data_IF_788699906547
#
_entry.id   IF_788699906547
#
_cell.length_a   1.000
_cell.length_b   1.000
_cell.length_c   1.000
_cell.angle_alpha   90.00
_cell.angle_beta   90.00
_cell.angle_gamma   90.00
#
_symmetry.space_group_name_H-M   'P 1'
#
loop_
_entity.id
_entity.type
_entity.pdbx_description
1 polymer ?
#
# COMPACT_ATOMS: atom_id res chain seq x y z
N UNK A 1 2.48 0.72 -14.37
CA UNK A 1 2.16 1.92 -13.87
C UNK A 1 2.45 1.39 -12.22
N UNK A 2 2.76 2.82 -12.04
CA UNK A 2 3.26 3.05 -10.77
C UNK A 2 1.77 3.75 -9.67
N UNK A 3 1.79 2.66 -9.00
CA UNK A 3 0.74 2.40 -8.27
C UNK A 3 0.90 3.16 -6.64
N UNK A 4 1.77 3.06 -5.76
CA UNK A 4 2.13 3.47 -4.43
C UNK A 4 3.20 4.78 -5.20
N UNK A 5 2.92 6.33 -4.36
CA UNK A 5 3.87 7.05 -4.46
C UNK A 5 3.67 7.64 -2.75
N UNK A 6 4.83 8.58 -2.98
CA UNK A 6 4.97 9.01 -1.52
C UNK A 6 4.52 8.65 -0.03
N UNK A 7 5.36 7.19 -0.04
CA UNK A 7 5.09 6.21 0.72
C UNK A 7 5.96 6.83 1.81
N UNK A 8 5.31 6.73 3.29
CA UNK A 8 6.16 6.68 4.86
C UNK A 8 5.61 5.73 5.60
N UNK A 9 6.54 5.48 6.50
CA UNK A 9 5.89 4.34 7.38
C UNK A 9 6.51 4.77 8.67
N UNK A 10 5.45 4.58 9.56
CA UNK A 10 5.81 5.13 11.36
C UNK A 10 6.27 4.15 12.37
N UNK A 11 6.53 4.06 13.31
CA UNK A 11 6.47 3.14 14.71
C UNK A 11 6.75 2.03 13.91
N UNK A 12 7.85 2.20 12.98
CA UNK A 12 8.08 0.49 12.87
C UNK A 12 9.05 0.11 14.19
N UNK A 13 9.74 0.41 14.43
CA UNK A 13 11.23 0.18 15.69
C UNK A 13 10.20 -0.11 16.65
N UNK A 14 9.55 1.11 17.11
CA UNK A 14 8.88 1.41 18.23
C UNK A 14 7.41 0.00 18.49
N UNK A 15 6.95 -0.16 17.75
CA UNK A 15 6.36 -0.98 17.54
C UNK A 15 7.06 -2.83 17.72
N UNK A 16 7.99 -2.86 17.07
CA UNK A 16 8.58 -4.20 17.30
C UNK A 16 9.46 -3.77 18.78
N UNK A 17 9.76 -3.05 19.77
CA UNK A 17 10.24 -2.82 20.79
C UNK A 17 8.97 -2.93 22.13
N UNK A 18 7.53 -2.37 21.64
CA UNK A 18 6.63 -2.74 22.08
C UNK A 18 5.79 -3.97 21.99
N UNK A 19 6.30 -5.04 20.79
CA UNK A 19 5.91 -6.38 20.72
C UNK A 19 6.35 -6.92 22.11
N UNK A 20 7.42 -6.72 22.87
CA UNK A 20 7.55 -7.12 24.22
C UNK A 20 7.77 -6.84 25.61
N UNK A 21 6.24 -6.13 25.20
CA UNK A 21 5.39 -5.70 26.39
C UNK A 21 4.86 -6.61 27.62
N UNK A 22 4.13 -7.76 26.80
CA UNK A 22 3.53 -9.02 26.83
C UNK A 22 4.16 -10.07 27.59
N UNK A 23 5.75 -9.86 27.13
CA UNK A 23 6.71 -10.70 28.17
C UNK A 23 7.09 -10.44 29.46
N UNK A 24 7.14 -8.90 29.41
CA UNK A 24 7.57 -8.16 31.29
C UNK A 24 7.06 -8.91 32.13
N UNK A 25 7.94 -8.93 33.39
CA UNK A 25 6.86 -9.43 34.69
C UNK A 25 6.88 -8.23 35.27
N UNK A 26 7.22 -6.73 35.12
CA UNK A 26 7.05 -5.61 35.89
C UNK A 26 7.40 -4.68 34.37
N UNK A 27 6.81 -3.47 33.92
CA UNK A 27 7.10 -2.52 33.29
C UNK A 27 7.83 -1.30 34.15
N UNK A 28 8.92 -1.59 33.29
CA UNK A 28 10.19 -0.38 33.80
C UNK A 28 10.27 0.56 32.81
N UNK A 29 10.12 1.80 33.15
CA UNK A 29 9.75 2.77 32.29
C UNK A 29 11.02 3.77 31.42
N UNK A 30 12.14 3.19 32.28
CA UNK A 30 13.21 3.99 32.36
C UNK A 30 14.05 2.81 31.76
N UNK A 31 13.66 1.18 30.95
CA UNK A 31 14.21 0.05 30.32
C UNK A 31 13.56 0.58 29.13
N UNK A 32 12.59 1.16 28.86
CA UNK A 32 11.62 1.36 27.55
C UNK A 32 12.33 2.20 27.51
N UNK A 33 12.26 3.52 28.15
CA UNK A 33 12.80 4.65 27.21
C UNK A 33 14.66 4.44 27.29
N UNK A 34 15.41 3.66 27.59
CA UNK A 34 16.38 3.11 27.47
C UNK A 34 16.54 2.90 26.21
N UNK A 35 15.58 1.80 25.25
CA UNK A 35 15.29 1.11 24.31
C UNK A 35 14.92 2.00 23.13
N UNK A 36 14.30 2.82 23.23
CA UNK A 36 13.78 3.73 22.53
C UNK A 36 14.95 5.16 22.07
N UNK A 37 15.58 5.61 23.09
CA UNK A 37 16.97 6.02 22.85
C UNK A 37 17.66 5.65 21.98
N UNK A 38 17.90 4.15 21.70
CA UNK A 38 18.50 3.41 21.35
C UNK A 38 18.31 3.70 19.42
N UNK A 39 17.05 3.91 19.15
CA UNK A 39 16.64 4.16 17.86
C UNK A 39 16.87 5.16 17.06
N UNK A 40 17.34 6.35 18.06
CA UNK A 40 18.39 7.47 17.55
C UNK A 40 19.62 7.12 17.00
N UNK A 41 19.93 6.16 17.38
CA UNK A 41 21.49 6.11 17.32
C UNK A 41 21.28 4.88 16.15
N UNK A 42 21.48 4.97 14.61
CA UNK A 42 21.95 4.61 12.76
C UNK A 42 22.45 2.90 13.28
N UNK A 43 23.19 2.75 13.99
CA UNK A 43 23.77 1.57 14.34
C UNK A 43 22.64 0.85 15.66
N UNK A 44 21.76 0.69 15.67
CA UNK A 44 20.84 0.05 16.76
C UNK A 44 20.65 -0.96 16.02
N UNK A 45 20.12 -1.03 14.37
CA UNK A 45 19.34 -1.91 13.79
C UNK A 45 20.86 -2.22 12.78
N UNK A 46 21.78 -1.91 12.72
CA UNK A 46 22.76 -2.47 11.78
C UNK A 46 23.03 -4.16 11.57
N UNK A 47 22.41 -4.91 12.71
CA UNK A 47 22.86 -6.23 12.58
C UNK A 47 21.59 -6.79 13.03
N UNK A 48 20.29 -6.79 12.48
CA UNK A 48 19.14 -6.75 11.94
C UNK A 48 18.61 -8.37 12.88
N UNK A 49 19.61 -9.27 11.82
CA UNK A 49 19.86 -10.53 12.72
C UNK A 49 19.98 -11.03 14.33
N UNK A 50 20.80 -10.10 14.74
CA UNK A 50 21.07 -10.28 15.82
C UNK A 50 20.23 -9.29 17.01
N UNK A 51 19.30 -8.12 16.75
CA UNK A 51 18.34 -7.71 17.15
C UNK A 51 17.53 -8.49 18.00
N UNK A 52 17.24 -8.51 19.01
CA UNK A 52 16.44 -8.98 19.81
C UNK A 52 14.87 -8.87 19.51
N UNK A 53 14.73 -7.77 18.89
CA UNK A 53 12.99 -6.75 19.01
C UNK A 53 12.66 -7.24 17.62
N UNK A 54 14.16 -7.47 16.64
CA UNK A 54 13.71 -8.29 15.39
C UNK A 54 13.11 -9.68 15.69
N UNK A 55 13.95 -10.58 15.93
CA UNK A 55 14.05 -11.85 16.40
C UNK A 55 12.26 -12.07 16.75
N UNK A 56 12.16 -11.36 17.85
CA UNK A 56 10.53 -11.41 18.33
C UNK A 56 9.71 -11.21 17.41
N UNK A 57 9.21 -9.66 16.85
CA UNK A 57 8.34 -9.86 15.69
C UNK A 57 8.42 -10.35 14.63
N UNK A 58 9.33 -10.90 14.29
CA UNK A 58 9.73 -12.15 13.17
C UNK A 58 9.19 -13.62 13.73
N UNK A 59 9.21 -13.94 15.17
CA UNK A 59 8.76 -15.00 15.67
C UNK A 59 7.17 -14.96 15.88
N UNK A 60 6.28 -13.84 16.25
CA UNK A 60 5.39 -13.61 16.23
C UNK A 60 4.29 -13.35 14.99
N UNK A 61 5.07 -13.28 13.81
CA UNK A 61 4.46 -12.78 12.83
C UNK A 61 4.86 -14.41 11.95
N UNK A 62 5.12 -15.20 12.85
CA UNK A 62 4.79 -16.59 12.00
C UNK A 62 3.35 -17.46 12.38
N UNK A 63 2.56 -16.70 13.06
CA UNK A 63 1.45 -17.12 13.93
C UNK A 63 0.42 -16.68 12.41
N UNK A 64 -0.74 -17.16 12.65
CA UNK A 64 -2.20 -17.14 11.56
C UNK A 64 -2.41 -15.16 12.23
N UNK A 65 -2.33 -14.55 11.14
CA UNK A 65 -3.01 -12.83 11.19
C UNK A 65 -4.23 -12.70 11.90
N UNK A 66 -4.79 -13.38 12.12
CA UNK A 66 -6.20 -12.99 13.10
C UNK A 66 -5.61 -13.99 14.86
N UNK A 67 -4.75 -14.32 14.64
CA UNK A 67 -4.32 -15.10 16.23
C UNK A 67 -4.04 -14.24 16.95
N UNK A 68 -3.82 -12.74 17.29
CA UNK A 68 -3.73 -11.99 17.46
C UNK A 68 -1.84 -11.80 18.24
N UNK A 69 -1.24 -12.36 18.09
CA UNK A 69 0.09 -12.83 17.67
C UNK A 69 0.87 -11.63 16.67
N UNK A 70 0.82 -11.60 15.77
CA UNK A 70 1.21 -10.42 15.05
C UNK A 70 0.66 -9.18 14.93
N UNK A 71 0.04 -8.83 16.40
CA UNK A 71 -1.06 -7.55 16.50
C UNK A 71 -0.07 -6.49 16.47
N UNK A 72 0.97 -6.56 17.21
CA UNK A 72 2.15 -5.64 16.87
C UNK A 72 2.26 -4.66 15.74
N UNK A 73 2.18 -5.35 14.68
CA UNK A 73 2.25 -4.65 13.10
C UNK A 73 0.82 -4.23 13.15
N UNK A 74 0.23 -4.40 13.57
CA UNK A 74 -1.15 -2.75 13.63
C UNK A 74 -0.70 -1.77 13.76
N UNK A 75 0.67 -1.50 15.13
CA UNK A 75 1.03 -0.14 15.32
C UNK A 75 1.44 0.34 14.06
N UNK A 76 2.31 -0.27 13.52
CA UNK A 76 3.31 0.19 12.49
C UNK A 76 2.47 0.83 11.03
N UNK A 77 2.16 2.17 11.17
CA UNK A 77 1.47 3.15 10.08
C UNK A 77 1.89 3.14 8.44
N UNK A 78 1.13 3.08 7.73
CA UNK A 78 1.69 3.48 6.36
C UNK A 78 0.97 4.55 6.18
N UNK A 79 1.98 5.56 5.65
CA UNK A 79 0.82 6.64 4.65
C UNK A 79 1.07 6.89 3.16
N UNK A 80 0.68 6.53 2.31
CA UNK A 80 0.99 6.50 0.85
C UNK A 80 -0.03 7.01 -0.07
N UNK A 81 0.34 7.40 -1.19
CA UNK A 81 -0.89 7.58 -2.69
C UNK A 81 -0.76 6.78 -3.41
N UNK A 82 -2.25 6.43 -3.36
CA UNK A 82 -2.39 5.26 -4.49
C UNK A 82 -2.93 5.43 -5.53
N UNK A 83 -2.96 5.01 -6.66
CA UNK A 83 -3.11 5.40 -7.81
C UNK A 83 -4.18 4.33 -8.49
N UNK A 84 -5.65 4.06 -8.45
CA UNK A 84 -6.21 2.69 -9.20
C UNK A 84 -7.76 2.80 -9.60
N UNK A 85 -7.99 2.44 -10.27
CA UNK A 85 -9.17 2.56 -11.30
C UNK A 85 -10.28 2.51 -10.16
N UNK A 86 -11.75 3.26 -10.57
CA UNK A 86 -12.63 3.49 -9.61
C UNK A 86 -13.51 1.97 -9.11
N UNK A 87 -12.64 0.97 -10.06
CA UNK A 87 -13.31 -0.87 -9.83
C UNK A 87 -12.71 -1.10 -8.74
N UNK A 88 -11.16 -0.61 -8.93
CA UNK A 88 -10.49 -1.36 -7.42
C UNK A 88 -10.51 -0.31 -5.95
N UNK A 89 -11.01 0.99 -6.67
CA UNK A 89 -11.23 1.99 -5.17
C UNK A 89 -12.53 0.98 -4.53
N UNK A 90 -13.43 0.70 -5.17
CA UNK A 90 -14.66 -0.08 -4.24
C UNK A 90 -14.10 -1.19 -3.63
N UNK A 91 -13.24 -2.18 -4.19
CA UNK A 91 -12.84 -2.93 -3.81
C UNK A 91 -11.75 -3.10 -2.17
N UNK A 92 -10.66 -1.51 -2.12
CA UNK A 92 -10.35 -1.14 -1.14
C UNK A 92 -11.08 -0.75 -0.57
N UNK A 93 -12.10 -0.14 -0.55
CA UNK A 93 -13.32 0.61 0.48
C UNK A 93 -14.35 -0.91 1.53
N UNK A 94 -13.78 -1.89 0.99
CA UNK A 94 -14.15 -3.02 2.11
C UNK A 94 -13.15 -3.35 3.39
N UNK A 95 -12.08 -3.12 3.22
CA UNK A 95 -10.88 -3.35 4.23
C UNK A 95 -11.12 -1.89 5.29
N UNK A 96 -11.19 -2.59 6.36
CA UNK A 96 -11.49 -1.81 7.78
C UNK A 96 -11.15 -0.71 8.63
N UNK A 97 -9.29 -1.70 8.36
CA UNK A 97 -8.19 -0.40 9.26
C UNK A 97 -7.46 -0.36 8.14
N UNK A 98 -8.18 1.14 7.38
CA UNK A 98 -7.64 2.05 6.58
C UNK A 98 -8.87 3.05 6.54
N UNK A 99 -8.05 4.50 6.25
CA UNK A 99 -8.52 5.63 5.86
C UNK A 99 -8.41 6.10 4.84
N UNK A 100 -9.33 6.61 3.79
CA UNK A 100 -9.28 7.53 2.82
C UNK A 100 -8.86 8.37 3.33
N UNK A 101 -7.92 9.35 3.42
CA UNK A 101 -7.55 11.29 3.78
C UNK A 101 -8.24 11.70 2.99
N UNK A 102 -8.03 11.33 1.31
CA UNK A 102 -8.82 12.31 0.19
C UNK A 102 -8.38 11.31 -0.60
N UNK A 103 -9.47 12.17 -1.91
CA UNK A 103 -9.12 11.59 -3.46
C UNK A 103 -9.11 12.73 -4.60
N UNK A 104 -8.66 12.11 -5.48
CA UNK A 104 -9.21 13.29 -6.32
C UNK A 104 -10.86 12.73 -6.79
N UNK A 105 -11.51 14.02 -7.09
CA UNK A 105 -12.93 14.48 -7.08
C UNK A 105 -13.45 13.84 -9.02
N UNK A 106 -14.24 13.20 -9.02
CA UNK A 106 -14.42 12.99 -10.38
C UNK A 106 -15.83 14.18 -10.81
N UNK A 107 -16.25 14.47 -9.56
CA UNK A 107 -17.19 15.74 -9.97
C UNK A 107 -16.68 16.83 -9.97
N UNK A 108 -15.81 17.61 -9.67
CA UNK A 108 -14.95 18.46 -9.60
C UNK A 108 -14.16 18.52 -10.93
N UNK A 109 -13.35 17.35 -11.33
CA UNK A 109 -12.33 17.70 -11.84
C UNK A 109 -12.77 17.18 -13.34
N UNK A 110 -13.88 16.10 -13.44
CA UNK A 110 -13.89 15.31 -15.04
C UNK A 110 -14.39 15.76 -15.93
N UNK A 111 -14.82 17.57 -15.67
CA UNK A 111 -14.89 18.17 -16.93
C UNK A 111 -13.72 18.73 -17.35
N UNK A 112 -12.77 18.93 -16.68
CA UNK A 112 -11.29 19.77 -17.00
C UNK A 112 -10.12 18.92 -16.70
N UNK A 113 -10.16 17.01 -16.89
CA UNK A 113 -9.33 16.01 -16.42
C UNK A 113 -8.67 16.00 -18.05
N UNK A 114 -7.59 15.71 -18.40
CA UNK A 114 -6.87 15.05 -19.40
C UNK A 114 -7.68 13.42 -20.11
N UNK A 115 -8.34 13.22 -20.66
CA UNK A 115 -8.81 11.64 -20.60
C UNK A 115 -8.18 10.83 -21.53
N UNK A 116 -7.19 11.46 -21.89
CA UNK A 116 -6.33 10.48 -22.84
C UNK A 116 -5.70 9.32 -22.09
N UNK A 117 -5.03 10.04 -20.89
CA UNK A 117 -4.37 9.37 -19.95
C UNK A 117 -4.86 8.51 -18.53
N UNK A 118 -6.15 9.07 -18.16
CA UNK A 118 -6.74 8.32 -16.90
C UNK A 118 -7.32 7.31 -16.85
N UNK A 119 -7.17 6.40 -17.83
CA UNK A 119 -8.05 5.16 -18.07
C UNK A 119 -6.57 4.05 -17.54
N UNK A 120 -7.11 2.82 -17.17
CA UNK A 120 -6.68 1.38 -17.55
C UNK A 120 -6.68 1.12 -18.84
N UNK A 121 -5.59 0.33 -19.04
CA UNK A 121 -4.62 0.33 -20.58
C UNK A 121 -6.30 -0.34 -21.48
N UNK A 122 -7.07 -1.20 -20.52
CA UNK A 122 -8.31 -2.34 -20.79
C UNK A 122 -9.33 -1.63 -20.98
N UNK A 123 -9.21 -0.04 -20.48
CA UNK A 123 -10.61 0.87 -20.98
C UNK A 123 -10.88 0.67 -22.53
N UNK A 124 -12.21 0.49 -23.40
CA UNK A 124 -12.34 0.68 -24.59
C UNK A 124 -12.79 2.02 -25.08
N UNK A 125 -12.02 1.86 -26.15
CA UNK A 125 -11.79 3.78 -26.90
C UNK A 125 -13.29 4.09 -27.08
N UNK A 126 -13.95 3.22 -27.53
CA UNK A 126 -15.27 4.05 -27.75
C UNK A 126 -15.63 4.36 -26.90
N UNK A 127 -15.46 4.34 -25.00
CA UNK A 127 -16.36 4.56 -24.51
C UNK A 127 -15.56 5.88 -23.81
N UNK A 128 -14.16 6.12 -24.12
CA UNK A 128 -13.64 6.98 -23.73
C UNK A 128 -13.31 7.77 -24.70
N UNK A 129 -14.24 7.94 -26.09
CA UNK A 129 -14.23 9.09 -26.90
C UNK A 129 -15.88 9.41 -26.32
N UNK A 130 -16.59 8.89 -26.10
CA UNK A 130 -17.67 9.14 -25.67
C UNK A 130 -17.73 9.84 -24.45
N UNK A 131 -17.30 10.01 -23.81
CA UNK A 131 -16.85 10.40 -22.21
C UNK A 131 -16.26 11.69 -22.80
N UNK A 132 -14.85 12.20 -23.64
CA UNK A 132 -14.54 13.43 -24.78
C UNK A 132 -15.99 13.98 -25.00
N UNK A 133 -16.52 13.42 -25.76
CA UNK A 133 -17.90 14.21 -26.37
C UNK A 133 -18.88 14.96 -25.11
N UNK A 134 -19.09 14.20 -24.19
CA UNK A 134 -19.89 14.51 -23.13
C UNK A 134 -19.03 15.42 -22.24
N UNK A 135 -17.88 15.60 -22.29
CA UNK A 135 -17.25 16.33 -21.79
C UNK A 135 -16.85 17.56 -22.46
N UNK A 136 -16.97 17.64 -23.59
CA UNK A 136 -16.96 19.02 -24.38
C UNK A 136 -18.51 19.33 -24.81
N UNK A 137 -19.09 18.58 -24.69
CA UNK A 137 -20.66 19.04 -24.58
C UNK A 137 -20.78 20.19 -23.00
N UNK A 138 -20.22 19.31 -22.19
CA UNK A 138 -20.71 19.85 -20.73
C UNK A 138 -19.69 21.24 -20.82
N UNK A 139 -18.94 21.39 -21.63
CA UNK A 139 -17.61 22.63 -21.31
C UNK A 139 -18.28 23.35 -22.31
N UNK A 140 -19.02 23.52 -23.54
CA UNK A 140 -19.42 24.49 -24.41
C UNK A 140 -20.89 24.83 -24.07
N UNK A 141 -21.38 23.95 -23.26
CA UNK A 141 -22.67 24.51 -22.84
C UNK A 141 -23.08 23.91 -20.81
N UNK A 142 -22.51 24.43 -20.29
CA UNK A 142 -22.42 24.23 -18.79
C UNK A 142 -23.86 24.19 -17.86
N UNK A 143 -24.60 23.47 -18.62
CA UNK A 143 -26.25 22.87 -17.63
C UNK A 143 -25.92 22.09 -16.59
N UNK A 144 -26.65 21.71 -16.05
CA UNK A 144 -27.06 20.87 -14.91
C UNK A 144 -27.18 18.72 -15.48
N UNK A 145 -27.99 19.26 -17.14
CA UNK A 145 -28.45 18.16 -17.77
C UNK A 145 -26.80 17.57 -18.18
N UNK A 146 -26.54 18.22 -18.56
CA UNK A 146 -24.95 17.97 -19.64
C UNK A 146 -23.67 17.64 -18.29
N UNK A 147 -23.99 18.08 -17.02
CA UNK A 147 -22.93 17.72 -15.89
C UNK A 147 -23.40 16.30 -15.63
N UNK A 148 -24.51 16.08 -15.56
CA UNK A 148 -24.75 15.05 -15.14
C UNK A 148 -24.39 13.67 -15.51
N UNK A 149 -25.05 13.85 -16.64
CA UNK A 149 -24.95 13.08 -18.20
C UNK A 149 -23.37 12.94 -18.30
N UNK A 150 -22.48 13.67 -18.24
CA UNK A 150 -20.83 13.61 -17.94
C UNK A 150 -20.36 12.54 -16.61
N UNK A 151 -21.18 13.22 -15.21
CA UNK A 151 -20.90 12.47 -14.25
C UNK A 151 -21.09 10.57 -13.66
N UNK A 152 -22.24 10.86 -14.58
CA UNK A 152 -22.97 9.87 -14.76
C UNK A 152 -22.12 8.68 -15.45
N UNK A 153 -21.79 8.92 -16.82
CA UNK A 153 -21.12 8.35 -17.71
C UNK A 153 -19.95 7.49 -17.93
N UNK A 154 -18.84 7.99 -16.55
CA UNK A 154 -17.85 8.16 -15.72
C UNK A 154 -17.72 6.45 -15.75
N UNK A 155 -16.98 6.06 -16.79
CA UNK A 155 -16.07 3.97 -17.09
C UNK A 155 -15.40 3.95 -15.78
N UNK A 156 -15.85 2.69 -15.28
CA UNK A 156 -14.92 1.99 -13.73
C UNK A 156 -13.42 1.65 -14.48
N UNK A 157 -12.88 2.06 -15.64
CA UNK A 157 -11.42 2.17 -15.67
C UNK A 157 -10.85 3.69 -15.29
N UNK A 158 -11.75 4.25 -14.97
CA UNK A 158 -10.76 5.88 -14.73
C UNK A 158 -10.43 5.44 -13.17
N UNK A 159 -8.61 6.24 -13.95
CA UNK A 159 -7.98 6.23 -12.54
C UNK A 159 -8.12 7.43 -11.63
N UNK A 160 -8.02 7.11 -10.43
CA UNK A 160 -7.96 8.26 -9.45
C UNK A 160 -6.49 7.98 -8.55
N UNK A 161 -6.33 9.23 -7.94
CA UNK A 161 -5.35 8.74 -6.75
C UNK A 161 -6.07 9.29 -5.35
N UNK A 162 -5.30 8.41 -4.77
CA UNK A 162 -5.98 8.73 -3.19
C UNK A 162 -5.00 8.92 -2.00
N UNK A 163 -5.32 9.86 -1.10
CA UNK A 163 -3.74 9.60 0.14
C UNK A 163 -5.05 8.62 1.28
N UNK A 164 -4.05 7.32 1.25
CA UNK A 164 -4.74 6.81 2.37
C UNK A 164 -3.21 6.55 4.08
N UNK A 165 -3.87 6.01 4.76
CA UNK A 165 -3.14 5.70 6.13
C UNK A 165 -3.88 4.24 5.79
N UNK A 166 -3.06 3.38 6.55
CA UNK A 166 -3.06 2.01 7.00
C UNK A 166 -1.90 1.20 8.05
N UNK A 167 -2.13 0.17 7.87
CA UNK A 167 -1.16 -0.65 8.57
C UNK A 167 -0.58 -1.69 8.24
N UNK A 168 0.60 -2.42 8.63
CA UNK A 168 1.32 -3.25 7.99
C UNK A 168 0.47 -4.64 8.16
N UNK A 169 -0.67 -4.98 9.40
CA UNK A 169 -1.17 -5.95 9.59
C UNK A 169 -2.46 -5.76 7.90
N UNK A 170 -2.87 -4.62 8.08
CA UNK A 170 -3.89 -4.69 7.06
C UNK A 170 -3.40 -4.84 5.82
N UNK A 171 -2.22 -4.10 5.42
CA UNK A 171 -1.69 -4.40 4.25
C UNK A 171 -1.39 -6.43 3.66
N UNK A 172 -0.65 -7.13 5.23
CA UNK A 172 -0.51 -8.26 4.58
C UNK A 172 -1.61 -9.11 4.68
N UNK A 173 -2.72 -8.47 5.50
CA UNK A 173 -4.22 -9.37 4.72
C UNK A 173 -4.48 -9.18 3.40
N UNK A 174 -4.09 -7.24 3.18
CA UNK A 174 -4.67 -7.17 1.32
C UNK A 174 -3.78 -8.37 0.73
N UNK A 175 -2.51 -8.41 0.81
CA UNK A 175 -1.36 -9.13 0.08
C UNK A 175 -1.69 -10.42 -0.15
N UNK A 176 -2.22 -10.92 0.99
CA UNK A 176 -2.54 -12.35 0.82
C UNK A 176 -3.90 -12.84 -0.16
N UNK A 177 -4.66 -11.66 0.04
CA UNK A 177 -6.19 -11.83 -0.65
C UNK A 177 -6.10 -11.57 -1.73
N UNK A 178 -5.27 -10.67 -2.10
CA UNK A 178 -4.67 -9.95 -3.41
C UNK A 178 -3.51 -10.00 -5.03
N UNK A 179 -2.43 -10.90 -4.27
CA UNK A 179 -1.57 -11.04 -4.96
C UNK A 179 -1.82 -11.59 -6.19
N UNK A 180 -2.69 -12.97 -6.28
CA UNK A 180 -3.53 -13.48 -7.26
C UNK A 180 -4.67 -12.71 -7.64
N UNK A 181 -5.10 -11.79 -7.96
CA UNK A 181 -6.26 -11.19 -7.70
C UNK A 181 -6.33 -10.71 -9.99
N UNK A 182 -7.85 -11.12 -10.23
CA UNK A 182 -7.90 -10.96 -11.33
C UNK A 182 -7.31 -9.57 -12.20
N UNK A 183 -7.96 -8.59 -11.31
CA UNK A 183 -7.66 -7.03 -11.81
C UNK A 183 -6.08 -6.99 -11.73
N UNK A 184 -5.17 -6.69 -12.72
CA UNK A 184 -3.81 -6.82 -12.81
C UNK A 184 -2.97 -5.24 -11.99
N UNK A 185 -3.85 -4.22 -11.30
CA UNK A 185 -3.77 -3.19 -10.34
C UNK A 185 -3.23 -3.43 -8.83
N UNK A 186 -4.03 -4.73 -9.03
CA UNK A 186 -3.69 -5.25 -7.44
C UNK A 186 -2.52 -6.27 -7.08
N UNK A 187 -1.96 -7.35 -8.41
CA UNK A 187 -1.09 -7.34 -8.62
C UNK A 187 0.43 -6.27 -8.66
N UNK A 188 0.37 -5.62 -9.04
CA UNK A 188 1.47 -3.94 -9.66
C UNK A 188 1.43 -3.60 -7.58
N UNK A 189 0.22 -3.50 -7.17
CA UNK A 189 0.44 -2.71 -5.86
C UNK A 189 0.95 -3.67 -4.86
N UNK A 190 0.60 -5.04 -4.82
CA UNK A 190 1.42 -5.94 -4.06
C UNK A 190 2.70 -6.30 -4.39
N UNK A 191 3.74 -6.12 -5.32
CA UNK A 191 4.93 -5.86 -5.68
C UNK A 191 5.79 -4.83 -5.68
N UNK A 192 4.49 -3.55 -5.82
CA UNK A 192 5.46 -2.20 -5.12
C UNK A 192 4.80 -2.35 -3.55
N UNK A 193 4.38 -2.85 -3.21
CA UNK A 193 4.35 -3.23 -1.39
C UNK A 193 5.63 -3.73 -1.12
N UNK A 194 6.26 -4.99 -1.47
CA UNK A 194 7.38 -5.54 -1.33
C UNK A 194 8.85 -4.65 -1.35
N UNK A 195 8.21 -3.81 -2.53
CA UNK A 195 9.74 -3.41 -2.94
C UNK A 195 9.81 -2.01 -2.53
N UNK A 196 8.96 -1.29 -1.64
CA UNK A 196 9.15 -0.07 -0.76
C UNK A 196 8.55 -0.33 0.46
N UNK A 197 8.07 -0.73 1.49
CA UNK A 197 8.03 -0.98 2.40
C UNK A 197 9.04 -1.77 3.33
N UNK A 198 10.09 -1.48 4.10
CA UNK A 198 11.23 -2.22 5.13
C UNK A 198 9.88 -3.04 5.82
N UNK A 199 11.18 -4.14 5.54
CA UNK A 199 10.92 -5.86 6.31
C UNK A 199 9.76 -6.57 5.75
N UNK A 200 8.78 -5.99 4.93
CA UNK A 200 7.71 -6.32 4.31
C UNK A 200 7.60 -7.76 4.11
N UNK A 201 8.89 -7.91 3.03
CA UNK A 201 8.90 -9.30 2.60
C UNK A 201 9.48 -10.23 3.43
N UNK A 202 10.19 -10.19 4.58
CA UNK A 202 10.71 -10.74 5.19
C UNK A 202 9.57 -10.99 5.97
N UNK A 203 8.67 -9.98 6.68
CA UNK A 203 7.20 -10.48 7.52
C UNK A 203 6.14 -11.34 6.75
N UNK A 204 6.52 -11.07 5.41
CA UNK A 204 5.34 -11.98 4.65
C UNK A 204 5.59 -13.58 4.74
N UNK A 205 7.41 -13.86 4.07
CA UNK A 205 8.36 -14.45 4.08
C UNK A 205 7.41 -15.89 5.55
N UNK A 206 7.73 -14.84 6.43
CA UNK A 206 8.03 -16.02 8.11
C UNK A 206 6.83 -15.68 8.07
N UNK A 207 5.36 -15.25 7.53
CA UNK A 207 4.57 -15.87 7.76
C UNK A 207 3.40 -17.15 6.96
N UNK A 208 4.28 -17.17 6.08
CA UNK A 208 4.60 -17.95 4.63
C UNK A 208 3.10 -18.20 3.71
N UNK A 209 2.91 -16.42 3.66
CA UNK A 209 2.19 -16.06 2.50
C UNK A 209 3.21 -16.06 1.39
N UNK A 210 4.30 -16.11 1.43
CA UNK A 210 4.88 -16.02 -0.07
C UNK A 210 4.80 -17.59 -0.65
N UNK A 211 5.19 -17.90 -1.82
CA UNK A 211 4.75 -18.67 -2.57
C UNK A 211 6.26 -18.59 -3.59
N UNK A 212 6.59 -19.83 -3.99
CA UNK A 212 7.59 -20.04 -4.48
C UNK A 212 7.66 -19.18 -5.69
N UNK A 213 6.66 -18.58 -6.53
CA UNK A 213 6.86 -17.66 -7.72
C UNK A 213 6.95 -16.46 -6.79
N UNK A 214 6.57 -15.91 -6.26
CA UNK A 214 6.78 -15.13 -5.17
C UNK A 214 8.49 -14.41 -5.41
N UNK A 215 8.84 -15.58 -4.58
CA UNK A 215 10.63 -16.06 -4.31
C UNK A 215 11.44 -15.54 -5.40
N UNK A 216 10.72 -16.71 -6.79
CA UNK A 216 11.77 -16.37 -7.65
C UNK A 216 11.69 -14.87 -8.52
N UNK A 217 10.15 -13.79 -8.57
CA UNK A 217 10.50 -12.77 -8.41
C UNK A 217 11.90 -12.22 -8.21
N UNK A 218 11.33 -11.72 -6.79
CA UNK A 218 12.60 -11.31 -5.78
C UNK A 218 13.72 -11.34 -6.26
N UNK A 219 14.29 -12.52 -6.56
CA UNK A 219 15.75 -12.83 -7.12
C UNK A 219 16.19 -12.14 -8.13
N UNK A 220 14.91 -11.62 -9.13
CA UNK A 220 15.41 -11.54 -10.32
C UNK A 220 15.27 -9.43 -9.67
N UNK A 221 14.58 -9.14 -9.19
CA UNK A 221 14.33 -7.80 -8.30
C UNK A 221 15.73 -7.23 -8.00
N UNK A 222 16.17 -7.87 -7.02
CA UNK A 222 17.40 -8.07 -6.10
C UNK A 222 18.73 -7.94 -7.34
N UNK A 223 18.70 -8.47 -8.19
CA UNK A 223 20.03 -8.76 -9.18
C UNK A 223 20.06 -7.45 -9.99
N UNK A 224 18.66 -6.96 -10.50
CA UNK A 224 18.50 -5.87 -11.44
C UNK A 224 18.87 -4.60 -10.64
N UNK A 225 18.48 -4.45 -9.11
CA UNK A 225 18.90 -3.44 -8.35
C UNK A 225 20.79 -3.70 -7.95
N UNK A 226 21.09 -4.82 -7.72
CA UNK A 226 22.26 -4.69 -7.79
C UNK A 226 23.16 -4.09 -8.75
N UNK A 227 22.98 -4.80 -10.04
CA UNK A 227 23.06 -4.27 -11.50
C UNK A 227 23.18 -2.85 -11.98
N UNK A 228 22.04 -2.11 -11.26
CA UNK A 228 22.19 -0.83 -11.48
C UNK A 228 23.01 0.23 -10.62
N UNK A 229 23.11 -0.23 -9.10
CA UNK A 229 24.26 0.71 -8.22
C UNK A 229 25.56 0.14 -8.54
N UNK A 230 25.93 -0.56 -9.69
CA UNK A 230 27.51 -1.05 -10.31
C UNK A 230 27.87 -0.33 -11.76
N UNK A 231 26.34 0.41 -11.96
CA UNK A 231 26.47 1.28 -12.89
C UNK A 231 26.78 2.94 -12.58
N UNK A 232 26.54 3.24 -11.05
CA UNK A 232 27.11 4.56 -10.79
C UNK A 232 28.19 4.46 -10.17
#
# INVERSE_FOLDING_TARGET
>A
MKIITNEKVYDLHESMIASGYAMMEKYDEEDVISEYRKLIDDTFFSKEEENKHYKRIMKLTKSKLNSGHPNALSGVLVAMDVTFSNKVMVEWERYHFQQIVTSQSTMHRLSKMNLEECFVEQTDEVIIDRLKELQKNYNDNPTRENYLKLVYSCPSGLKLTMRVTTNYLQLMTMYNQRRNHRLPEWGEFCKELIEKLPYFYELLEVNGILDEKDKVREIGIAQNNYNQSEKL
#
